data_IF_671280088334
#
_entry.id   IF_671280088334
#
_cell.length_a   1.000
_cell.length_b   1.000
_cell.length_c   1.000
_cell.angle_alpha   90.00
_cell.angle_beta   90.00
_cell.angle_gamma   90.00
#
_symmetry.space_group_name_H-M   'P 1'
#
loop_
_entity.id
_entity.type
_entity.pdbx_description
1 polymer ?
#
# COMPACT_ATOMS: atom_id res chain seq x y z
N UNK A 1 2.65 19.26 20.13
CA UNK A 1 1.58 18.94 18.95
C UNK A 1 2.22 18.80 17.81
N UNK A 2 2.13 17.01 17.34
CA UNK A 2 2.94 16.88 15.96
C UNK A 2 2.48 17.41 14.78
N UNK A 3 3.21 18.24 13.97
CA UNK A 3 2.46 18.74 12.76
C UNK A 3 2.57 17.19 11.46
N UNK A 4 1.38 17.33 11.29
CA UNK A 4 0.43 16.25 10.52
C UNK A 4 1.09 16.60 8.91
N UNK A 5 2.50 15.91 8.51
CA UNK A 5 3.14 15.99 7.54
C UNK A 5 2.34 15.13 6.52
N UNK A 6 1.89 16.14 5.39
CA UNK A 6 1.31 15.22 4.23
C UNK A 6 2.76 14.98 3.52
N UNK A 7 2.63 14.01 3.16
CA UNK A 7 3.81 13.46 2.10
C UNK A 7 3.66 12.83 1.12
N UNK A 8 3.37 13.07 -0.27
CA UNK A 8 3.13 11.94 -0.93
C UNK A 8 4.21 11.21 -1.40
N UNK A 9 3.69 9.82 -1.39
CA UNK A 9 5.16 8.62 -2.03
C UNK A 9 4.70 8.68 -3.83
N UNK A 10 5.78 8.71 -4.09
CA UNK A 10 5.43 7.96 -6.02
C UNK A 10 5.07 6.75 -6.00
N UNK A 11 4.67 5.89 -6.08
CA UNK A 11 4.26 4.43 -6.56
C UNK A 11 5.46 3.87 -7.33
N UNK A 12 6.48 4.49 -7.82
CA UNK A 12 7.64 3.92 -8.93
C UNK A 12 8.63 3.66 -7.56
N UNK A 13 8.84 4.62 -5.78
CA UNK A 13 9.42 3.95 -5.42
C UNK A 13 9.66 2.85 -4.48
N UNK A 14 8.31 2.27 -4.46
CA UNK A 14 8.12 0.98 -3.77
C UNK A 14 8.76 -0.09 -4.55
N UNK A 15 9.86 -1.04 -4.02
CA UNK A 15 10.78 -2.03 -4.73
C UNK A 15 9.92 -3.26 -4.65
N UNK A 16 8.95 -3.54 -3.85
CA UNK A 16 8.53 -4.79 -3.36
C UNK A 16 7.08 -4.50 -2.84
N UNK A 17 6.00 -5.37 -3.18
CA UNK A 17 4.84 -5.92 -2.71
C UNK A 17 4.50 -7.27 -2.21
N UNK A 18 3.69 -7.10 -1.16
CA UNK A 18 3.29 -8.94 -0.93
C UNK A 18 1.80 -8.50 -0.50
N UNK A 19 1.13 -9.99 -0.86
CA UNK A 19 -0.31 -10.22 -0.39
C UNK A 19 -0.48 -11.22 0.58
N UNK A 20 -0.82 -11.14 1.94
CA UNK A 20 -0.92 -12.17 3.24
C UNK A 20 -3.00 -11.81 2.64
N UNK A 21 -3.64 -13.01 3.49
CA UNK A 21 -5.16 -13.23 3.97
C UNK A 21 -5.62 -12.14 3.80
N UNK A 22 -5.13 -11.31 4.85
CA UNK A 22 -5.82 -10.38 5.56
C UNK A 22 -4.85 -8.73 5.39
N UNK A 23 -4.16 -8.94 5.23
CA UNK A 23 -2.81 -7.71 4.82
C UNK A 23 -2.16 -7.86 3.20
N UNK A 24 -2.00 -6.15 3.13
CA UNK A 24 -1.33 -5.76 1.78
C UNK A 24 -0.04 -5.63 2.62
N UNK A 25 1.38 -5.31 2.02
CA UNK A 25 2.77 -5.13 2.30
C UNK A 25 2.86 -4.51 1.12
N UNK A 26 3.97 -3.19 1.21
CA UNK A 26 4.33 -2.35 0.23
C UNK A 26 5.65 -1.63 0.82
N UNK A 27 6.95 -2.38 0.34
CA UNK A 27 7.97 -1.70 0.96
C UNK A 27 8.66 -1.30 0.29
N UNK A 28 9.14 0.01 0.52
CA UNK A 28 9.51 0.81 -0.27
C UNK A 28 11.04 0.90 0.02
N UNK A 29 11.73 0.24 1.04
CA UNK A 29 13.27 -0.31 0.95
C UNK A 29 12.99 -1.47 1.99
N UNK A 30 14.20 -2.21 2.13
CA UNK A 30 14.49 -3.34 3.34
C UNK A 30 14.07 -2.81 4.42
N UNK A 31 14.17 -1.82 5.24
CA UNK A 31 13.73 -1.15 6.24
C UNK A 31 12.57 -0.63 7.01
N UNK A 32 11.67 -0.28 5.30
CA UNK A 32 10.79 0.47 5.31
C UNK A 32 9.23 -0.12 4.75
N UNK A 33 8.27 -0.41 5.62
CA UNK A 33 7.12 -1.01 4.73
C UNK A 33 6.43 -0.72 5.17
N UNK A 34 5.23 -0.39 4.99
CA UNK A 34 3.72 0.48 4.85
C UNK A 34 3.31 -1.31 5.07
N UNK A 35 1.91 -1.00 5.80
CA UNK A 35 1.37 -1.87 6.16
C UNK A 35 -0.09 -1.81 6.09
N UNK A 36 -1.17 -2.38 4.96
CA UNK A 36 -2.80 -1.95 4.93
C UNK A 36 -3.03 -3.60 5.59
N UNK A 37 -3.70 -3.32 6.76
CA UNK A 37 -4.72 -4.79 7.07
C UNK A 37 -6.06 -4.11 6.24
N UNK A 38 -6.26 -5.57 5.69
CA UNK A 38 -7.77 -5.50 4.79
C UNK A 38 -9.24 -5.08 5.17
N UNK A 39 -9.21 -4.98 6.59
CA UNK A 39 -10.05 -4.43 7.29
C UNK A 39 -10.46 -3.22 7.74
N UNK A 40 -9.21 -2.26 7.04
CA UNK A 40 -9.42 -0.58 6.97
C UNK A 40 -10.52 -0.26 5.63
N UNK A 41 -10.56 -0.89 4.82
CA UNK A 41 -11.14 -0.80 3.79
C UNK A 41 -12.86 -1.30 4.05
N UNK A 42 -13.37 0.13 3.80
CA UNK A 42 -14.80 -0.14 4.44
C UNK A 42 -15.73 -0.65 3.31
N UNK A 43 -15.53 -0.89 1.96
CA UNK A 43 -16.28 -1.63 0.89
C UNK A 43 -15.13 -2.84 -0.49
N UNK A 44 -15.82 -3.67 -0.03
CA UNK A 44 -14.88 -4.32 -0.94
C UNK A 44 -14.49 -3.63 -2.54
N UNK A 45 -15.60 -2.14 -2.64
CA UNK A 45 -15.23 -1.58 -3.82
C UNK A 45 -13.79 -1.04 -3.62
N UNK A 46 -13.84 -0.67 -2.40
CA UNK A 46 -12.77 0.43 -2.02
C UNK A 46 -10.83 -0.11 -1.97
N UNK A 47 -11.32 -1.63 -1.42
CA UNK A 47 -10.13 -2.77 -1.39
C UNK A 47 -10.22 -2.77 -3.12
N UNK A 48 -10.97 -3.00 -3.77
CA UNK A 48 -10.71 -3.38 -5.23
C UNK A 48 -9.80 -1.91 -5.99
N UNK A 49 -10.19 -1.40 -5.96
CA UNK A 49 -9.75 0.07 -5.82
C UNK A 49 -7.90 0.29 -5.73
N UNK A 50 -7.95 0.28 -4.31
CA UNK A 50 -6.59 0.00 -3.75
C UNK A 50 -5.88 -1.09 -4.62
N UNK A 51 -6.25 -2.19 -4.74
CA UNK A 51 -5.37 -3.14 -5.42
C UNK A 51 -5.06 -2.80 -6.51
N UNK A 52 -5.95 -2.79 -7.29
CA UNK A 52 -5.99 -2.50 -8.89
C UNK A 52 -5.21 -1.25 -8.95
N UNK A 53 -5.39 0.14 -8.88
CA UNK A 53 -4.90 1.60 -8.61
C UNK A 53 -3.44 0.97 -8.50
N UNK A 54 -3.06 0.40 -7.04
CA UNK A 54 -1.48 1.28 -6.55
C UNK A 54 -0.68 -0.74 -6.49
N UNK A 55 -1.95 -1.83 -5.99
CA UNK A 55 -0.86 -2.86 -5.54
C UNK A 55 -0.32 -3.27 -6.85
N UNK A 56 -1.29 -3.23 -7.88
CA UNK A 56 -1.09 -4.53 -8.90
C UNK A 56 -0.17 -3.61 -9.77
N UNK A 57 -0.05 -2.43 -9.72
CA UNK A 57 0.70 -1.22 -10.86
C UNK A 57 1.97 -1.65 -10.06
N UNK A 58 2.56 -1.68 -8.74
CA UNK A 58 3.56 -1.59 -8.21
C UNK A 58 3.84 -3.43 -8.56
N UNK A 59 3.35 -4.41 -8.61
CA UNK A 59 3.53 -5.81 -8.90
C UNK A 59 3.97 -6.64 -10.18
N UNK A 60 3.06 -5.65 -11.00
CA UNK A 60 3.61 -5.73 -12.44
C UNK A 60 4.74 -4.76 -12.95
N UNK A 61 5.54 -4.26 -12.75
CA UNK A 61 6.33 -3.49 -12.93
C UNK A 61 7.66 -4.48 -12.90
#
# INVERSE_FOLDING_TARGET
>A
MGEISESTIDINNFIKVFELKDLYLLYLSKGQTLFFPKRIFETPEDENWFRNEVFLKIKNR
#
